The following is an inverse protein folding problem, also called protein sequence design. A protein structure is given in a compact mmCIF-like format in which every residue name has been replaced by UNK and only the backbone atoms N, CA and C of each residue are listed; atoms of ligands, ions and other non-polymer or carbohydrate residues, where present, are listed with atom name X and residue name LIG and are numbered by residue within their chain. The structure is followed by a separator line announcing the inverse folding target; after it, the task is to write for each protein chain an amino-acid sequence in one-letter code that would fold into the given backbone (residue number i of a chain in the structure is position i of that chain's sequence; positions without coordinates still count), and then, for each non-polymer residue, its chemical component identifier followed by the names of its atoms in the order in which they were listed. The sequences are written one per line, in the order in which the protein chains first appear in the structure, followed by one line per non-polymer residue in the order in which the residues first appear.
data_IF_576099346689
#
_entry.id   IF_576099346689
#
_cell.length_a   1.000
_cell.length_b   1.000
_cell.length_c   1.000
_cell.angle_alpha   90.00
_cell.angle_beta   90.00
_cell.angle_gamma   90.00
#
_symmetry.space_group_name_H-M   'P 1'
#
loop_
_entity.id
_entity.type
_entity.pdbx_description
1 polymer ?
#
# COMPACT_ATOMS: atom_id res chain seq x y z
N UNK A 1 37.48 7.29 -6.60
CA UNK A 1 36.63 8.74 -6.10
C UNK A 1 35.87 8.19 -4.98
N UNK A 2 35.80 9.07 -4.16
CA UNK A 2 34.71 9.05 -3.04
C UNK A 2 33.39 9.06 -3.50
N UNK A 3 32.44 8.51 -2.98
CA UNK A 3 30.99 8.72 -3.11
C UNK A 3 31.23 9.97 -2.16
N UNK A 4 30.08 11.01 -2.25
CA UNK A 4 30.32 11.92 -1.47
C UNK A 4 29.08 11.78 -0.69
N UNK A 5 29.39 12.15 0.49
CA UNK A 5 29.22 11.71 1.99
C UNK A 5 27.68 12.03 2.11
N UNK A 6 26.76 13.27 1.26
CA UNK A 6 25.95 13.88 1.03
C UNK A 6 24.76 12.77 0.49
N UNK A 7 25.76 12.25 -0.63
CA UNK A 7 24.87 11.33 -1.57
C UNK A 7 23.99 10.45 -0.20
N UNK A 8 24.74 9.52 0.51
CA UNK A 8 24.65 8.87 1.48
C UNK A 8 23.55 9.37 2.38
N UNK A 9 23.92 10.51 2.99
CA UNK A 9 22.75 11.03 4.14
C UNK A 9 21.74 11.07 3.36
N UNK A 10 21.86 11.63 2.37
CA UNK A 10 20.16 12.30 1.43
C UNK A 10 19.83 10.46 1.13
N UNK A 11 19.91 9.43 0.46
CA UNK A 11 19.54 8.06 0.55
C UNK A 11 19.36 7.82 1.68
N UNK A 12 19.47 7.59 2.60
CA UNK A 12 19.77 7.02 3.88
C UNK A 12 18.31 7.90 4.94
N UNK A 13 18.29 9.16 4.65
CA UNK A 13 17.26 10.29 5.22
C UNK A 13 15.56 9.63 4.18
N UNK A 14 16.16 9.75 3.06
CA UNK A 14 14.74 9.08 2.21
C UNK A 14 14.22 7.98 2.03
N UNK A 15 14.81 6.78 2.52
CA UNK A 15 15.02 5.67 2.66
C UNK A 15 14.82 5.14 3.98
N UNK A 16 14.97 5.47 5.11
CA UNK A 16 15.43 5.18 6.23
C UNK A 16 14.52 6.18 7.10
N UNK A 17 14.26 7.55 7.01
CA UNK A 17 13.30 7.95 7.71
C UNK A 17 11.84 8.64 6.77
N UNK A 18 11.98 8.87 5.43
CA UNK A 18 10.63 8.52 4.66
C UNK A 18 9.67 7.18 5.21
N UNK A 19 10.55 6.02 4.34
CA UNK A 19 9.89 4.96 3.70
C UNK A 19 10.10 4.08 5.37
N UNK A 20 10.67 3.89 5.83
CA UNK A 20 10.78 2.86 7.40
C UNK A 20 9.96 3.49 8.48
N UNK A 21 9.96 4.89 8.67
CA UNK A 21 8.82 5.47 9.41
C UNK A 21 7.14 5.44 8.82
N UNK A 22 7.25 5.06 7.44
CA UNK A 22 5.84 5.09 6.84
C UNK A 22 5.43 3.97 7.19
N UNK A 23 6.47 2.64 6.89
CA UNK A 23 5.98 1.25 7.19
C UNK A 23 5.46 1.19 8.52
N UNK A 24 6.44 1.62 9.17
CA UNK A 24 6.08 1.60 11.07
C UNK A 24 4.66 2.14 11.59
N UNK A 25 4.40 3.40 10.91
CA UNK A 25 3.24 4.10 11.46
C UNK A 25 2.14 3.18 10.91
N UNK A 26 2.07 2.26 9.41
CA UNK A 26 1.37 1.81 8.47
C UNK A 26 0.70 0.85 9.26
N UNK A 27 1.53 -0.16 9.85
CA UNK A 27 1.59 -1.12 10.26
C UNK A 27 0.85 -0.84 11.78
N UNK A 28 1.09 0.00 12.27
CA UNK A 28 0.55 0.28 13.67
C UNK A 28 -1.00 0.98 13.23
N UNK A 29 -1.27 1.43 12.68
CA UNK A 29 -2.40 2.30 12.20
C UNK A 29 -3.18 1.01 11.64
N UNK A 30 -2.77 -0.10 11.00
CA UNK A 30 -4.12 -0.54 10.60
C UNK A 30 -3.98 -1.97 11.38
N UNK A 31 -2.77 -2.18 12.20
CA UNK A 31 -2.91 -3.26 13.34
C UNK A 31 -4.34 -2.82 14.31
N UNK A 32 -4.58 -1.91 14.21
CA UNK A 32 -6.02 -1.17 14.99
C UNK A 32 -7.37 -1.51 14.38
N UNK A 33 -7.28 -1.57 13.25
CA UNK A 33 -8.39 -1.58 12.76
C UNK A 33 -9.22 -2.99 12.22
N UNK A 34 -10.19 -2.81 11.98
CA UNK A 34 -10.93 -4.29 11.39
C UNK A 34 -10.05 -4.53 10.45
N UNK A 35 -10.04 -5.73 10.04
CA UNK A 35 -9.44 -6.22 8.61
C UNK A 35 -10.38 -5.79 7.55
N UNK A 36 -11.35 -5.36 7.59
CA UNK A 36 -12.06 -5.30 6.25
C UNK A 36 -11.52 -3.78 5.80
N UNK A 37 -11.41 -2.54 7.12
CA UNK A 37 -11.55 -1.11 6.62
C UNK A 37 -9.77 -1.20 6.33
N UNK A 38 -8.96 -1.81 6.99
CA UNK A 38 -7.86 -1.62 6.55
C UNK A 38 -7.56 -2.28 5.04
N UNK A 39 -8.49 -2.93 4.60
CA UNK A 39 -8.51 -3.41 3.54
C UNK A 39 -8.91 -2.28 2.27
N UNK A 40 -9.75 -1.98 2.75
CA UNK A 40 -10.51 -0.76 1.94
C UNK A 40 -9.44 0.41 1.92
N UNK A 41 -8.43 0.84 3.00
CA UNK A 41 -7.56 2.26 2.81
C UNK A 41 -6.79 1.53 1.70
N UNK A 42 -5.82 0.40 2.24
CA UNK A 42 -4.42 0.02 0.94
C UNK A 42 -5.00 -0.13 -0.64
N UNK A 43 -6.26 -0.45 -0.42
CA UNK A 43 -7.38 -0.36 -1.69
C UNK A 43 -7.10 0.81 -2.68
N UNK A 44 -7.36 2.00 -1.99
CA UNK A 44 -7.26 3.15 -2.00
C UNK A 44 -5.85 4.15 -2.37
N UNK A 45 -4.79 3.15 -1.80
CA UNK A 45 -3.75 3.95 -2.00
C UNK A 45 -3.35 3.88 -3.51
N UNK A 46 -3.42 3.25 -3.89
CA UNK A 46 -2.79 3.54 -5.78
C UNK A 46 -3.96 4.57 -6.23
N UNK A 47 -5.09 4.98 -6.28
CA UNK A 47 -5.57 6.11 -6.68
C UNK A 47 -5.28 7.24 -6.05
N UNK A 48 -5.19 7.32 -5.10
CA UNK A 48 -4.20 8.58 -4.89
C UNK A 48 -3.00 8.94 -4.60
N UNK A 49 -2.46 7.69 -5.54
CA UNK A 49 -0.96 7.88 -5.39
C UNK A 49 -0.80 7.98 -6.96
N UNK A 50 -1.84 7.49 -7.74
CA UNK A 50 -1.98 8.10 -9.28
C UNK A 50 -2.59 9.82 -9.44
N UNK A 51 -3.45 10.29 -8.91
CA UNK A 51 -3.75 11.16 -8.41
C UNK A 51 -2.91 12.28 -8.18
N UNK A 52 -1.98 11.87 -7.04
CA UNK A 52 -0.73 13.01 -6.93
C UNK A 52 0.24 12.75 -7.88
N UNK A 53 0.73 11.31 -8.93
CA UNK A 53 1.68 11.61 -9.87
C UNK A 53 0.71 12.86 -10.86
N UNK A 54 -0.54 12.47 -11.31
CA UNK A 54 -1.37 13.46 -12.51
C UNK A 54 -1.37 14.94 -12.18
N UNK A 55 -1.38 15.16 -10.73
CA UNK A 55 -1.33 16.54 -10.34
C UNK A 55 -0.03 16.68 -10.60
N UNK A 56 0.79 16.64 -9.92
CA UNK A 56 2.55 16.99 -9.74
C UNK A 56 3.35 16.95 -10.72
N UNK A 57 2.93 15.98 -11.86
CA UNK A 57 3.34 15.84 -13.51
C UNK A 57 3.00 16.65 -14.00
N UNK A 58 2.06 17.15 -14.26
CA UNK A 58 1.22 18.35 -14.99
C UNK A 58 1.02 17.96 -16.18
N UNK A 59 1.64 16.77 -17.11
CA UNK A 59 1.34 16.50 -17.55
C UNK A 59 0.16 15.20 -18.43
N UNK A 60 -0.16 14.97 -19.41
CA UNK A 60 -1.65 14.01 -19.72
C UNK A 60 -0.66 12.65 -19.91
N UNK A 61 -1.27 11.79 -18.93
CA UNK A 61 -0.83 10.35 -18.23
C UNK A 61 -0.54 9.24 -20.04
N UNK A 62 0.33 9.36 -19.87
CA UNK A 62 0.97 8.43 -20.98
C UNK A 62 0.07 7.61 -21.20
N UNK A 63 -0.03 7.29 -22.85
CA UNK A 63 -1.21 5.92 -22.99
C UNK A 63 -0.85 5.08 -22.44
N UNK A 64 0.43 4.91 -22.28
CA UNK A 64 0.96 3.23 -21.47
C UNK A 64 0.36 3.19 -19.67
N UNK A 65 0.53 4.10 -19.33
CA UNK A 65 0.57 4.53 -17.66
C UNK A 65 -1.31 4.55 -17.68
N UNK A 66 -1.83 4.94 -18.31
CA UNK A 66 -3.75 4.48 -18.70
C UNK A 66 -4.04 2.94 -18.64
N UNK A 67 -3.07 2.04 -19.48
CA UNK A 67 -3.21 1.18 -19.40
C UNK A 67 -2.81 -0.12 -18.19
N UNK A 68 -1.42 0.56 -17.91
CA UNK A 68 -1.69 0.15 -16.37
C UNK A 68 -2.33 0.57 -15.21
N UNK A 69 -2.56 1.82 -15.18
CA UNK A 69 -3.99 1.97 -14.60
C UNK A 69 -4.84 1.11 -14.44
N UNK A 70 -6.03 0.77 -15.58
CA UNK A 70 -6.95 0.40 -16.11
C UNK A 70 -6.35 -1.26 -15.73
N UNK A 71 -5.47 -1.82 -15.91
CA UNK A 71 -4.87 -3.09 -15.34
C UNK A 71 -4.98 -3.10 -13.78
N UNK A 72 -4.60 -2.48 -13.44
CA UNK A 72 -4.67 -2.41 -11.76
C UNK A 72 -6.25 -2.34 -11.66
N UNK A 73 -6.84 -1.45 -11.50
CA UNK A 73 -8.24 -0.99 -11.43
C UNK A 73 -9.18 -2.80 -11.66
N UNK A 74 -8.55 -3.06 -11.98
CA UNK A 74 -9.30 -4.75 -13.24
C UNK A 74 -9.00 -5.29 -11.93
N UNK A 75 -7.61 -5.87 -11.24
CA UNK A 75 -6.91 -6.82 -10.71
C UNK A 75 -7.58 -6.55 -8.99
N UNK A 76 -7.85 -5.44 -9.23
CA UNK A 76 -8.82 -4.38 -8.08
C UNK A 76 -9.94 -4.80 -7.62
N UNK A 77 -10.64 -5.20 -8.63
CA UNK A 77 -12.16 -5.31 -8.82
C UNK A 77 -12.07 -6.78 -8.60
N UNK A 78 -11.54 -7.57 -9.58
CA UNK A 78 -11.41 -9.04 -9.66
C UNK A 78 -11.23 -9.57 -8.18
N UNK A 79 -10.22 -8.97 -7.71
CA UNK A 79 -9.80 -9.14 -5.93
C UNK A 79 -11.10 -8.92 -4.90
N UNK A 80 -11.84 -7.95 -4.96
CA UNK A 80 -12.67 -7.81 -3.96
C UNK A 80 -14.08 -8.62 -4.65
N UNK A 81 -14.37 -8.81 -6.43
CA UNK A 81 -15.67 -9.56 -6.25
C UNK A 81 -15.20 -11.21 -5.98
N UNK A 82 -14.06 -11.52 -6.14
CA UNK A 82 -13.80 -13.48 -5.99
C UNK A 82 -13.84 -13.53 -4.88
N UNK A 83 -15.07 -14.66 -4.54
CA UNK A 83 -15.22 -15.43 -3.06
C UNK A 83 -13.92 -15.99 -2.70
N UNK A 84 -13.73 -15.78 -1.37
CA UNK A 84 -12.69 -15.96 -0.47
C UNK A 84 -12.76 -17.56 -0.40
N UNK A 85 -13.77 -18.31 -0.93
CA UNK A 85 -13.75 -19.64 -1.15
C UNK A 85 -12.98 -20.14 -2.15
N UNK A 86 -12.24 -19.45 -2.91
CA UNK A 86 -11.59 -19.49 -4.07
C UNK A 86 -10.28 -18.81 -4.15
N UNK A 87 -9.97 -18.19 -3.03
CA UNK A 87 -8.42 -17.87 -2.92
C UNK A 87 -7.69 -18.30 -2.07
N UNK A 88 -7.93 -19.73 -1.61
CA UNK A 88 -7.34 -20.59 -0.43
C UNK A 88 -6.36 -19.58 0.17
N UNK A 89 -7.00 -18.29 1.17
CA UNK A 89 -6.86 -18.21 2.45
C UNK A 89 -7.86 -19.12 3.45
N UNK A 90 -6.59 -20.26 4.45
CA UNK A 90 -7.56 -20.63 4.86
C UNK A 90 -7.87 -19.17 6.06
N UNK A 91 -9.29 -20.20 7.13
CA UNK A 91 -9.78 -19.27 7.83
C UNK A 91 -8.90 -18.85 8.85
N UNK A 92 -8.55 -17.73 9.15
CA UNK A 92 -8.07 -17.01 9.98
C UNK A 92 -8.46 -17.37 11.30
N UNK A 93 -7.66 -18.33 12.27
CA UNK A 93 -8.32 -18.67 12.99
C UNK A 93 -7.98 -17.39 14.14
N UNK A 94 -9.60 -16.98 14.65
CA UNK A 94 -9.76 -16.50 15.47
C UNK A 94 -9.19 -17.05 16.99
N UNK A 95 -8.21 -16.82 16.95
CA UNK A 95 -7.60 -17.12 18.58
C UNK A 95 -8.53 -16.15 19.56
N UNK A 96 -9.24 -17.02 20.51
CA UNK A 96 -10.01 -16.05 21.51
C UNK A 96 -9.23 -15.34 22.31
N UNK A 97 -8.65 -14.35 22.91
CA UNK A 97 -8.23 -13.65 23.66
C UNK A 97 -8.54 -13.74 24.82
N UNK A 98 -8.44 -15.07 25.48
CA UNK A 98 -9.22 -15.57 26.83
C UNK A 98 -8.92 -13.93 27.54
N UNK A 99 -10.15 -14.54 27.94
CA UNK A 99 -10.55 -13.83 28.88
C UNK A 99 -10.21 -14.73 29.98
N UNK A 100 -8.63 -13.82 31.28
CA UNK A 100 -8.49 -14.70 32.16
C UNK A 100 -8.58 -13.68 33.38
N UNK A 101 -9.27 -12.84 34.05
CA UNK A 101 -9.39 -12.95 35.40
C UNK A 101 -8.56 -12.32 35.90
#
# INVERSE_FOLDING_TARGET
GSIPTELIAGVAYTGLVSTALTVVLQTRALGKLPAADSSVIVATEPLWAAGFAALLLGEMLAPASMVGGLLLLTGCITNTILPEQLTGAAPEETEPRGKAD
#
